data_IF_975842512175
#
_entry.id   IF_975842512175
#
_cell.length_a   1.000
_cell.length_b   1.000
_cell.length_c   1.000
_cell.angle_alpha   90.00
_cell.angle_beta   90.00
_cell.angle_gamma   90.00
#
_symmetry.space_group_name_H-M   'P 1'
#
loop_
_entity.id
_entity.type
_entity.pdbx_description
1 polymer ?
#
# COMPACT_ATOMS: atom_id res chain seq x y z
N UNK A 1 8.60 -9.94 -17.17
CA UNK A 1 7.39 -10.14 -15.55
C UNK A 1 7.64 -8.26 -15.41
N UNK A 2 6.15 -8.17 -14.84
CA UNK A 2 6.20 -6.63 -14.21
C UNK A 2 5.99 -6.77 -12.67
N UNK A 3 6.42 -5.81 -12.02
CA UNK A 3 6.63 -5.67 -10.60
C UNK A 3 4.61 -5.76 -10.30
N UNK A 4 4.08 -6.26 -9.52
CA UNK A 4 2.45 -5.92 -9.17
C UNK A 4 2.13 -5.33 -8.15
N UNK A 5 1.33 -4.40 -6.98
CA UNK A 5 0.42 -3.75 -5.89
C UNK A 5 -0.40 -4.90 -6.09
N UNK A 6 -0.78 -5.93 -5.28
CA UNK A 6 -1.88 -7.00 -4.88
C UNK A 6 -1.84 -7.04 -3.41
N UNK A 7 -3.41 -7.25 -3.17
CA UNK A 7 -3.44 -7.68 -1.96
C UNK A 7 -3.27 -9.23 -1.27
N UNK A 8 -3.24 -9.18 -0.45
CA UNK A 8 -2.78 -10.21 0.65
C UNK A 8 -4.07 -10.97 0.96
N UNK A 9 -4.29 -12.14 0.83
CA UNK A 9 -5.62 -13.22 0.92
C UNK A 9 -5.58 -13.60 2.75
N UNK A 10 -6.85 -13.35 3.01
CA UNK A 10 -6.62 -14.71 4.56
C UNK A 10 -5.95 -15.76 4.65
N UNK A 11 -5.99 -16.56 3.60
CA UNK A 11 -5.39 -18.10 3.75
C UNK A 11 -3.79 -17.68 3.87
N UNK A 12 -3.45 -16.60 3.09
CA UNK A 12 -1.70 -16.33 2.63
C UNK A 12 -1.24 -16.10 3.89
N UNK A 13 -2.01 -14.88 4.17
CA UNK A 13 -1.70 -13.78 5.71
C UNK A 13 -1.63 -14.77 6.81
N UNK A 14 -2.61 -15.89 7.24
CA UNK A 14 -2.76 -16.96 8.03
C UNK A 14 -1.37 -17.81 8.24
N UNK A 15 -0.57 -17.97 7.14
CA UNK A 15 0.33 -18.67 7.42
C UNK A 15 1.96 -17.77 7.30
N UNK A 16 1.71 -16.50 6.91
CA UNK A 16 2.67 -15.53 6.86
C UNK A 16 3.75 -15.25 8.26
N UNK A 17 4.86 -15.18 8.25
CA UNK A 17 5.64 -14.56 8.81
C UNK A 17 5.58 -13.46 9.36
N UNK A 18 5.45 -12.42 8.78
CA UNK A 18 5.48 -11.11 9.00
C UNK A 18 3.96 -10.86 9.17
N UNK A 19 3.03 -11.65 9.11
CA UNK A 19 2.12 -11.31 10.34
C UNK A 19 2.09 -11.66 11.81
N UNK A 20 2.93 -12.69 12.27
CA UNK A 20 3.37 -12.49 13.44
C UNK A 20 4.39 -11.41 14.12
N UNK A 21 5.78 -11.63 13.13
CA UNK A 21 6.60 -10.01 13.31
C UNK A 21 5.81 -8.77 13.58
N UNK A 22 5.33 -8.34 12.76
CA UNK A 22 4.24 -7.23 12.79
C UNK A 22 3.77 -7.00 14.04
N UNK A 23 2.82 -7.98 14.56
CA UNK A 23 2.14 -8.23 15.79
C UNK A 23 3.46 -7.92 16.92
N UNK A 24 4.31 -8.57 16.66
CA UNK A 24 5.21 -8.16 18.00
C UNK A 24 5.80 -6.85 18.22
N UNK A 25 6.11 -6.38 16.66
CA UNK A 25 6.51 -5.15 16.32
C UNK A 25 5.47 -3.51 16.93
N UNK A 26 4.42 -3.94 16.75
CA UNK A 26 2.89 -3.08 16.91
C UNK A 26 2.77 -3.49 18.44
N UNK A 27 3.55 -4.31 19.14
CA UNK A 27 2.91 -4.47 20.78
C UNK A 27 4.15 -3.65 21.26
N UNK A 28 5.30 -3.65 21.27
CA UNK A 28 6.66 -2.77 20.93
C UNK A 28 6.46 -1.41 21.17
N UNK A 29 5.87 -0.72 20.46
CA UNK A 29 5.17 0.33 20.43
C UNK A 29 3.87 0.65 21.49
N UNK A 30 3.31 -0.33 21.89
CA UNK A 30 1.59 -0.47 22.73
C UNK A 30 0.68 -0.48 22.14
N UNK A 31 0.73 -0.82 20.70
CA UNK A 31 -0.54 -0.67 19.39
C UNK A 31 -1.26 -1.96 19.55
N UNK A 32 -2.41 -2.25 18.93
CA UNK A 32 -2.95 -3.65 18.98
C UNK A 32 -2.43 -4.62 18.16
N UNK A 33 -2.70 -5.76 17.88
CA UNK A 33 -1.98 -6.54 16.84
C UNK A 33 -3.19 -6.11 16.04
N UNK A 34 -2.74 -6.42 14.44
CA UNK A 34 -3.13 -6.77 13.24
C UNK A 34 -3.99 -8.19 12.96
N UNK A 35 -5.02 -8.41 13.02
CA UNK A 35 -6.01 -9.95 13.57
C UNK A 35 -5.77 -10.27 11.91
N UNK A 36 -5.29 -9.56 11.04
CA UNK A 36 -5.13 -10.05 9.58
C UNK A 36 -6.50 -9.56 8.96
N UNK A 37 -6.30 -9.69 7.37
CA UNK A 37 -7.46 -9.66 6.64
C UNK A 37 -8.70 -10.55 6.60
N UNK A 38 -9.69 -9.88 7.07
CA UNK A 38 -11.70 -10.78 6.94
C UNK A 38 -11.26 -11.60 5.62
N UNK A 39 -12.07 -12.90 5.90
CA UNK A 39 -12.13 -13.95 4.77
C UNK A 39 -13.06 -13.10 3.91
N UNK A 40 -13.16 -12.79 2.89
CA UNK A 40 -13.97 -11.58 2.00
C UNK A 40 -14.13 -12.96 1.11
N UNK A 41 -15.43 -13.39 0.85
CA UNK A 41 -16.08 -14.19 0.07
C UNK A 41 -16.18 -13.51 -1.50
N UNK A 42 -16.33 -12.04 -1.43
CA UNK A 42 -17.16 -11.27 -2.67
C UNK A 42 -16.08 -10.08 -2.87
N UNK A 43 -15.11 -9.94 -2.35
CA UNK A 43 -14.48 -8.86 -2.70
C UNK A 43 -13.45 -8.83 -4.26
N UNK A 44 -13.70 -7.97 -5.26
CA UNK A 44 -12.52 -8.22 -6.22
C UNK A 44 -11.34 -7.85 -5.80
N UNK A 45 -10.05 -8.47 -6.16
CA UNK A 45 -8.95 -8.49 -6.12
C UNK A 45 -8.66 -6.90 -5.98
N UNK A 46 -7.40 -6.53 -5.06
CA UNK A 46 -6.70 -5.35 -5.85
C UNK A 46 -5.81 -6.11 -6.52
N UNK A 47 -5.50 -5.32 -7.93
CA UNK A 47 -4.09 -5.53 -8.37
C UNK A 47 -3.80 -4.82 -9.39
N UNK A 48 -2.77 -3.86 -9.03
CA UNK A 48 -2.38 -3.10 -10.25
C UNK A 48 -0.50 -3.02 -10.86
N UNK A 49 -0.60 -3.33 -11.92
CA UNK A 49 1.14 -3.26 -12.51
C UNK A 49 1.83 -2.08 -12.32
N UNK A 50 2.79 -2.08 -11.62
CA UNK A 50 3.72 -0.83 -12.13
C UNK A 50 4.39 -0.77 -13.23
N UNK A 51 4.18 0.99 -13.64
CA UNK A 51 4.79 1.33 -14.54
C UNK A 51 5.92 1.77 -14.67
N UNK A 52 7.29 0.77 -14.79
CA UNK A 52 8.55 1.11 -14.19
C UNK A 52 9.16 3.03 -13.87
N UNK A 53 8.79 4.02 -14.47
CA UNK A 53 9.39 5.31 -13.94
C UNK A 53 8.62 5.93 -12.82
N UNK A 54 9.12 5.71 -11.60
CA UNK A 54 8.37 7.03 -10.74
C UNK A 54 9.67 8.30 -9.90
N UNK A 55 10.46 8.58 -11.04
CA UNK A 55 11.25 9.81 -10.51
C UNK A 55 10.03 10.99 -10.33
N UNK A 56 9.72 11.39 -11.49
CA UNK A 56 8.45 12.45 -11.62
C UNK A 56 7.46 12.40 -10.27
N UNK A 57 6.86 11.40 -9.88
CA UNK A 57 6.56 10.99 -8.95
C UNK A 57 7.27 11.11 -7.24
N UNK A 58 8.56 10.55 -7.46
CA UNK A 58 9.07 10.81 -6.22
C UNK A 58 10.07 12.48 -5.82
N UNK A 59 9.77 13.11 -7.03
CA UNK A 59 10.12 14.63 -7.32
C UNK A 59 8.55 15.33 -6.42
N UNK A 60 7.46 14.82 -6.74
CA UNK A 60 6.02 15.39 -6.10
C UNK A 60 5.93 14.71 -4.86
N UNK A 61 6.99 13.89 -4.30
CA UNK A 61 6.67 13.54 -2.49
C UNK A 61 7.70 14.36 -1.97
N UNK A 62 8.69 14.78 -2.59
CA UNK A 62 10.01 15.51 -2.08
C UNK A 62 9.41 17.18 -1.53
N UNK A 63 8.05 17.13 -1.98
CA UNK A 63 7.47 18.63 -1.37
C UNK A 63 6.72 18.41 -0.39
N UNK A 64 6.27 17.23 -0.27
CA UNK A 64 5.54 16.50 1.14
C UNK A 64 6.54 16.41 2.33
N UNK A 65 6.02 16.57 3.84
CA UNK A 65 6.71 15.91 4.82
C UNK A 65 5.50 14.59 4.84
N UNK A 66 6.11 13.18 5.58
CA UNK A 66 5.28 12.09 5.93
C UNK A 66 5.41 11.57 4.92
N UNK A 67 5.70 11.77 3.67
CA UNK A 67 6.18 10.17 2.61
C UNK A 67 6.58 9.10 2.64
N UNK A 68 6.96 9.18 3.79
CA UNK A 68 8.13 7.60 3.85
C UNK A 68 6.99 6.47 3.68
N UNK A 69 5.74 6.39 3.92
CA UNK A 69 4.54 5.60 3.72
C UNK A 69 4.18 4.98 2.05
N UNK A 70 4.83 5.58 1.55
CA UNK A 70 4.89 5.61 -0.37
C UNK A 70 5.43 4.81 -0.68
N UNK A 71 6.36 5.00 0.30
CA UNK A 71 7.88 3.51 -0.47
C UNK A 71 7.77 2.12 0.61
N UNK A 72 6.73 2.01 1.23
CA UNK A 72 7.02 0.70 1.87
C UNK A 72 6.81 -0.51 1.08
N UNK A 73 7.16 -1.97 1.06
CA UNK A 73 6.98 -2.72 0.77
C UNK A 73 5.76 -3.56 1.06
N UNK A 74 5.06 -2.95 2.53
CA UNK A 74 4.11 -3.84 2.34
C UNK A 74 3.00 -3.03 3.84
N UNK A 75 1.59 -3.02 3.10
CA UNK A 75 0.48 -1.96 3.18
C UNK A 75 -0.39 -2.46 4.02
N UNK A 76 -0.68 -1.84 5.40
CA UNK A 76 -1.27 -2.77 6.34
C UNK A 76 -2.34 -1.65 6.65
N UNK A 77 -3.79 -2.42 7.07
CA UNK A 77 -4.76 -1.57 7.26
C UNK A 77 -4.29 -0.92 9.16
N UNK A 78 -3.54 -1.12 10.01
CA UNK A 78 -3.78 -0.69 11.32
C UNK A 78 -2.81 0.67 11.13
N UNK A 79 -2.96 1.29 11.93
CA UNK A 79 -2.95 2.80 12.52
C UNK A 79 -1.27 3.17 13.10
N UNK A 80 -0.93 3.55 12.74
CA UNK A 80 0.58 3.75 13.67
C UNK A 80 1.56 5.03 12.92
N UNK A 81 2.47 5.22 13.37
CA UNK A 81 3.29 6.50 12.89
C UNK A 81 4.83 5.74 12.60
N UNK A 82 5.37 6.39 11.56
CA UNK A 82 7.25 5.68 11.18
C UNK A 82 6.46 4.68 10.34
N UNK A 83 7.89 4.00 9.65
CA UNK A 83 7.41 2.75 9.24
C UNK A 83 8.11 1.76 10.18
N UNK A 84 7.90 0.50 9.99
CA UNK A 84 8.31 -0.67 10.37
C UNK A 84 9.13 -1.49 9.54
N UNK A 85 10.33 -2.55 9.99
CA UNK A 85 10.74 -3.21 9.51
C UNK A 85 10.79 -4.29 9.79
N UNK A 86 10.34 -5.16 9.30
CA UNK A 86 10.43 -7.03 9.42
C UNK A 86 11.63 -7.46 8.93
N UNK A 87 12.62 -8.26 9.32
CA UNK A 87 13.45 -8.77 9.39
C UNK A 87 13.17 -9.97 8.01
N UNK A 88 12.28 -10.03 7.28
CA UNK A 88 12.04 -10.71 6.45
C UNK A 88 12.10 -10.20 5.08
N UNK A 89 12.66 -11.29 4.10
CA UNK A 89 12.93 -10.67 2.78
C UNK A 89 11.61 -10.47 1.82
N UNK A 90 11.91 -9.44 1.17
CA UNK A 90 10.54 -9.17 0.12
C UNK A 90 11.45 -9.22 -0.81
N UNK A 91 10.61 -9.22 -2.16
CA UNK A 91 10.96 -9.72 -3.61
C UNK A 91 11.75 -8.60 -3.99
N UNK A 92 12.48 -7.36 -3.71
CA UNK A 92 12.46 -6.07 -3.71
C UNK A 92 13.54 -5.52 -2.85
N UNK A 93 13.55 -6.23 -1.86
CA UNK A 93 14.44 -6.05 -0.75
C UNK A 93 14.83 -6.85 0.43
N UNK A 94 15.84 -6.96 1.07
CA UNK A 94 16.33 -7.97 1.81
C UNK A 94 15.83 -7.81 4.11
N UNK A 95 14.61 -6.58 3.50
CA UNK A 95 14.30 -6.18 4.78
C UNK A 95 12.64 -5.55 4.13
N UNK A 96 11.59 -6.45 5.23
CA UNK A 96 10.53 -5.89 4.37
C UNK A 96 9.90 -4.86 5.20
N UNK A 97 9.92 -3.31 4.70
CA UNK A 97 9.38 -2.02 5.16
C UNK A 97 7.81 -2.64 4.73
N UNK A 98 7.57 -1.33 6.33
CA UNK A 98 5.51 -1.53 6.52
C UNK A 98 5.26 -0.86 6.71
N UNK A 99 4.21 0.13 6.05
CA UNK A 99 3.61 1.55 6.16
C UNK A 99 1.97 1.17 6.41
N UNK A 100 1.70 2.02 7.38
CA UNK A 100 0.29 2.24 7.71
C UNK A 100 -0.49 2.80 6.79
N UNK A 101 -1.77 2.14 6.04
CA UNK A 101 -2.36 2.54 5.22
C UNK A 101 -3.32 3.81 5.59
N UNK A 102 -3.13 3.94 6.61
CA UNK A 102 -3.59 5.78 7.48
C UNK A 102 -3.01 6.24 6.95
N UNK A 103 -1.76 6.40 7.08
CA UNK A 103 -0.43 7.44 6.89
C UNK A 103 -0.40 7.83 5.57
N UNK A 104 0.02 6.66 4.70
CA UNK A 104 -0.61 6.30 2.97
C UNK A 104 -1.52 7.29 2.78
N UNK A 105 -2.81 7.26 3.13
CA UNK A 105 -3.92 8.25 2.58
C UNK A 105 -3.43 9.29 2.96
N UNK A 106 -3.08 10.32 4.23
CA UNK A 106 -2.44 10.83 4.73
C UNK A 106 -1.86 11.74 3.55
N UNK A 107 -0.76 11.03 3.77
CA UNK A 107 0.66 11.71 2.99
C UNK A 107 0.21 11.93 1.13
N UNK A 108 -1.07 10.86 0.52
CA UNK A 108 -1.72 11.24 -0.86
C UNK A 108 -2.52 12.28 -1.01
N UNK A 109 -3.18 12.73 -0.04
CA UNK A 109 -4.25 13.57 -0.30
C UNK A 109 -4.08 14.97 -1.11
N UNK A 110 -2.76 15.66 -0.47
CA UNK A 110 -2.78 16.87 -0.64
C UNK A 110 -2.24 16.67 -2.25
N UNK A 111 -1.71 15.46 -2.68
CA UNK A 111 -0.42 15.01 -3.81
C UNK A 111 -1.92 15.37 -5.20
N UNK A 112 -3.04 13.92 -4.68
CA UNK A 112 -3.87 14.09 -5.67
C UNK A 112 -4.72 15.46 -5.87
N UNK A 113 -5.19 16.68 -4.50
CA UNK A 113 -5.37 17.63 -4.60
C UNK A 113 -4.37 18.21 -5.83
N UNK A 114 -3.47 18.35 -5.81
CA UNK A 114 -2.27 19.02 -6.61
C UNK A 114 -2.15 18.66 -7.96
N UNK A 115 -2.30 17.47 -8.18
CA UNK A 115 -2.58 16.68 -9.80
C UNK A 115 -3.63 16.38 -10.22
N UNK A 116 -4.48 17.12 -9.65
CA UNK A 116 -6.60 17.32 -10.01
C UNK A 116 -6.82 15.71 -10.27
N UNK A 117 -6.25 15.33 -9.46
CA UNK A 117 -7.29 13.87 -9.44
C UNK A 117 -8.55 13.59 -9.19
N UNK A 118 -9.49 12.99 -10.45
CA UNK A 118 -10.63 12.35 -10.05
C UNK A 118 -11.10 11.71 -9.01
N UNK A 119 -11.89 12.65 -9.08
CA UNK A 119 -12.84 11.61 -7.73
C UNK A 119 -13.29 10.52 -7.91
N UNK A 120 -13.77 10.13 -8.81
CA UNK A 120 -14.10 8.67 -9.22
C UNK A 120 -12.83 8.28 -10.08
N UNK A 121 -12.44 7.24 -9.40
CA UNK A 121 -11.51 6.28 -10.15
C UNK A 121 -11.77 5.26 -10.82
N UNK A 122 -11.70 4.57 -11.67
CA UNK A 122 -12.05 3.02 -12.55
C UNK A 122 -11.27 2.01 -10.55
N UNK A 123 -12.32 1.39 -10.81
CA UNK A 123 -11.93 0.43 -9.86
C UNK A 123 -12.11 -1.34 -10.77
N UNK A 124 -11.39 -2.42 -10.02
CA UNK A 124 -11.08 -3.79 -10.58
C UNK A 124 -9.60 -3.82 -10.66
N UNK A 125 -9.42 -5.14 -11.19
CA UNK A 125 -7.93 -5.68 -11.04
C UNK A 125 -7.30 -5.08 -12.49
N UNK A 126 -6.09 -4.14 -12.47
CA UNK A 126 -5.54 -3.66 -13.61
C UNK A 126 -5.92 -2.16 -14.06
N UNK A 127 -7.37 -1.90 -13.51
CA UNK A 127 -8.50 -0.63 -13.36
C UNK A 127 -7.61 0.43 -14.11
N UNK A 128 -6.37 1.28 -12.95
CA UNK A 128 -5.60 2.32 -13.04
C UNK A 128 -4.55 2.15 -14.17
N UNK A 129 -3.94 0.72 -14.06
CA UNK A 129 -2.81 0.23 -15.28
C UNK A 129 -2.92 0.89 -16.66
N UNK A 130 -4.80 0.21 -16.80
CA UNK A 130 -5.38 0.52 -18.27
C UNK A 130 -5.96 2.06 -18.49
N UNK A 131 -6.17 2.83 -17.37
CA UNK A 131 -6.82 4.03 -17.28
C UNK A 131 -6.18 5.38 -17.63
N UNK A 132 -4.98 4.92 -17.47
CA UNK A 132 -3.89 6.22 -16.49
C UNK A 132 -2.60 6.07 -17.37
N UNK A 133 -2.53 7.28 -18.71
CA UNK A 133 -1.50 7.03 -19.66
C UNK A 133 0.28 8.05 -18.98
N UNK A 134 -0.48 9.02 -18.59
CA UNK A 134 0.23 9.97 -17.31
C UNK A 134 0.93 8.78 -16.22
N UNK A 135 2.03 8.78 -16.03
CA UNK A 135 2.53 7.83 -14.89
C UNK A 135 2.88 8.53 -13.68
N UNK A 136 3.01 10.19 -13.11
CA UNK A 136 2.64 10.48 -12.50
C UNK A 136 1.12 10.62 -11.58
N UNK A 137 0.30 11.44 -12.57
CA UNK A 137 -0.90 10.44 -12.13
C UNK A 137 -1.88 9.53 -11.46
N UNK A 138 -1.31 8.39 -12.52
CA UNK A 138 -0.75 7.26 -12.13
C UNK A 138 -1.05 6.22 -10.55
N UNK A 139 0.57 6.80 -10.24
CA UNK A 139 0.90 6.56 -8.97
C UNK A 139 0.30 7.23 -7.92
N UNK A 140 0.28 8.61 -8.05
CA UNK A 140 -0.82 9.34 -6.81
C UNK A 140 -2.14 8.33 -7.07
N UNK A 141 -2.64 7.75 -8.09
CA UNK A 141 -3.92 7.32 -8.13
C UNK A 141 -4.17 6.18 -7.41
N UNK A 142 -2.41 5.29 -7.76
CA UNK A 142 -2.29 4.10 -7.36
C UNK A 142 -2.22 4.21 -5.68
N UNK A 143 -1.55 4.84 -5.12
CA UNK A 143 -1.17 4.92 -3.24
C UNK A 143 -2.71 5.78 -2.86
N UNK A 144 -3.48 6.58 -3.63
CA UNK A 144 -4.69 7.07 -3.46
C UNK A 144 -5.91 5.61 -2.99
N UNK A 145 -5.70 4.83 -4.18
CA UNK A 145 -6.62 3.68 -3.80
C UNK A 145 -6.20 2.45 -3.50
N UNK A 146 -5.05 2.12 -3.38
CA UNK A 146 -3.99 1.23 -2.40
C UNK A 146 -4.47 1.32 -0.70
N UNK A 147 -4.74 2.46 -0.63
CA UNK A 147 -4.49 3.19 1.33
C UNK A 147 -6.28 2.86 1.24
N UNK A 148 -6.99 3.40 0.52
CA UNK A 148 -8.60 3.07 0.54
C UNK A 148 -9.04 2.01 0.56
N UNK A 149 -8.88 1.03 -0.37
CA UNK A 149 -8.98 -0.15 -0.61
C UNK A 149 -8.32 -0.91 0.91
N UNK A 150 -6.77 -1.14 1.34
CA UNK A 150 -6.56 -1.47 2.09
C UNK A 150 -7.68 -1.55 3.02
N UNK A 151 -7.97 0.14 3.84
CA UNK A 151 -8.99 0.24 4.82
C UNK A 151 -10.03 -0.26 4.79
N UNK A 152 -11.04 0.15 3.91
CA UNK A 152 -12.51 -0.36 3.99
C UNK A 152 -11.79 -2.21 3.55
N UNK A 153 -11.19 -2.31 2.69
CA UNK A 153 -11.29 -4.42 3.10
C UNK A 153 -11.05 -4.90 4.23
N UNK A 154 -10.09 -4.46 5.09
CA UNK A 154 -8.90 -4.84 5.98
C UNK A 154 -8.25 -5.38 5.89
N UNK A 155 -7.35 -5.28 4.31
CA UNK A 155 -6.65 -6.09 3.37
C UNK A 155 -5.37 -5.58 3.45
N UNK A 156 -3.89 -5.88 3.30
CA UNK A 156 -2.68 -6.38 3.41
C UNK A 156 -2.28 -5.77 1.80
N UNK A 157 -1.45 -5.16 1.32
CA UNK A 157 -0.92 -5.07 -0.02
C UNK A 157 0.50 -5.27 -0.05
N UNK A 158 0.97 -6.13 -0.51
CA UNK A 158 2.43 -6.04 -0.99
C UNK A 158 2.74 -6.17 -2.99
N UNK A 159 4.17 -5.92 -2.75
CA UNK A 159 4.93 -6.32 -4.38
C UNK A 159 5.17 -7.60 -4.38
N UNK A 160 4.78 -7.90 -5.26
CA UNK A 160 4.92 -9.23 -6.13
C UNK A 160 5.84 -8.91 -7.49
#
# INVERSE_FOLDING_TARGET
>A
MGIYLVNIRASDWAQDERALLLNEALAARGLPPYPGPKAMATAENFEEKLVPRMNDFWDLCARYSNTEALGAMLIVPADFTGLIELPVKSNLADVTSVASAWRMREAIAPMAAEVKLPLDLPSGPMALTEAFTDRLIFYVALFKQAAEYSLRHNCPLEYV
#
